data_IF_010280901144
#
_entry.id   IF_010280901144
#
_cell.length_a   1.000
_cell.length_b   1.000
_cell.length_c   1.000
_cell.angle_alpha   90.00
_cell.angle_beta   90.00
_cell.angle_gamma   90.00
#
_symmetry.space_group_name_H-M   'P 1'
#
loop_
_entity.id
_entity.type
_entity.pdbx_description
1 polymer ?
#
# COMPACT_ATOMS: atom_id res chain seq x y z
N UNK A 1 9.32 28.42 -8.31
CA UNK A 1 8.29 28.48 -7.45
C UNK A 1 7.99 27.68 -6.47
N UNK A 2 7.76 28.38 -5.07
CA UNK A 2 7.36 27.57 -3.73
C UNK A 2 6.43 26.98 -4.26
N UNK A 3 5.50 26.99 -5.03
CA UNK A 3 3.76 26.72 -5.70
C UNK A 3 3.67 25.79 -6.83
N UNK A 4 4.84 25.28 -7.31
CA UNK A 4 4.94 24.54 -8.19
C UNK A 4 4.58 23.23 -8.51
N UNK A 5 4.96 22.55 -6.66
CA UNK A 5 4.34 21.24 -6.16
C UNK A 5 2.81 21.36 -5.75
N UNK A 6 2.54 22.41 -5.45
CA UNK A 6 0.85 22.59 -4.68
C UNK A 6 0.09 22.44 -5.88
N UNK A 7 0.48 22.98 -6.92
CA UNK A 7 -0.27 23.30 -8.17
C UNK A 7 -0.45 21.86 -9.01
N UNK A 8 0.64 21.25 -8.51
CA UNK A 8 0.44 19.64 -9.48
C UNK A 8 -0.27 18.42 -8.63
N UNK A 9 -0.70 18.83 -7.64
CA UNK A 9 -1.02 17.70 -6.44
C UNK A 9 -2.83 18.29 -6.13
N UNK A 10 -3.39 19.66 -6.67
CA UNK A 10 -4.31 20.25 -6.21
C UNK A 10 -5.56 19.52 -7.93
N UNK A 11 -6.72 19.36 -6.70
CA UNK A 11 -7.78 18.74 -7.35
C UNK A 11 -8.41 19.67 -8.37
N UNK A 12 -8.09 20.39 -8.23
CA UNK A 12 -9.05 22.00 -9.33
C UNK A 12 -8.41 21.97 -10.52
N UNK A 13 -6.60 21.76 -10.52
CA UNK A 13 -5.89 21.37 -11.66
C UNK A 13 -6.23 20.99 -13.10
N UNK A 14 -6.67 22.15 -14.62
CA UNK A 14 -7.23 21.52 -15.57
C UNK A 14 -6.91 19.81 -16.02
N UNK A 15 -5.97 20.01 -15.47
CA UNK A 15 -5.41 18.06 -16.03
C UNK A 15 -6.17 17.15 -15.17
N UNK A 16 -6.83 17.58 -13.97
CA UNK A 16 -7.88 16.58 -12.78
C UNK A 16 -9.40 16.88 -13.58
N UNK A 17 -9.50 18.04 -14.13
CA UNK A 17 -11.10 18.10 -14.33
C UNK A 17 -11.12 17.71 -16.03
N UNK A 18 -10.31 16.70 -16.96
CA UNK A 18 -10.53 16.73 -17.68
C UNK A 18 -11.85 15.58 -17.74
N UNK A 19 -12.98 15.58 -18.09
CA UNK A 19 -14.13 14.96 -18.58
C UNK A 19 -14.82 15.19 -17.42
N UNK A 20 -14.70 16.13 -16.08
CA UNK A 20 -15.87 16.33 -15.10
C UNK A 20 -15.69 17.62 -14.52
N UNK A 21 -16.71 18.37 -13.70
CA UNK A 21 -16.90 19.33 -13.43
C UNK A 21 -16.23 19.36 -11.92
N UNK A 22 -15.69 20.42 -11.75
CA UNK A 22 -15.17 21.02 -10.50
C UNK A 22 -15.80 20.32 -9.03
N UNK A 23 -17.15 20.66 -8.98
CA UNK A 23 -18.08 20.07 -7.95
C UNK A 23 -18.53 18.44 -7.94
N UNK A 24 -18.43 17.98 -9.30
CA UNK A 24 -18.24 16.47 -9.39
C UNK A 24 -16.94 15.74 -8.85
N UNK A 25 -15.58 16.24 -8.92
CA UNK A 25 -14.29 16.06 -8.37
C UNK A 25 -14.76 16.01 -6.86
N UNK A 26 -15.01 16.78 -6.76
CA UNK A 26 -14.97 17.48 -5.26
C UNK A 26 -16.56 16.55 -4.26
N UNK A 27 -17.69 16.29 -4.52
CA UNK A 27 -18.11 15.78 -4.23
C UNK A 27 -17.74 14.33 -4.41
N UNK A 28 -17.19 13.46 -5.26
CA UNK A 28 -16.35 12.14 -5.22
C UNK A 28 -15.69 11.84 -4.28
N UNK A 29 -14.71 13.09 -3.62
CA UNK A 29 -13.72 13.09 -3.28
C UNK A 29 -14.28 12.88 -1.54
N UNK A 30 -15.13 13.70 -1.21
CA UNK A 30 -16.09 13.31 0.18
C UNK A 30 -16.64 12.34 -0.02
N UNK A 31 -17.12 11.69 -0.76
CA UNK A 31 -17.65 10.09 -0.42
C UNK A 31 -16.81 9.24 -0.67
N UNK A 32 -15.89 9.03 -1.48
CA UNK A 32 -14.57 8.77 -0.94
C UNK A 32 -13.76 8.43 0.51
N UNK A 33 -13.80 9.93 1.20
CA UNK A 33 -13.35 10.27 2.40
C UNK A 33 -14.70 9.77 3.58
N UNK A 34 -15.72 9.90 3.38
CA UNK A 34 -16.92 9.62 4.31
C UNK A 34 -16.98 7.88 4.11
N UNK A 35 -16.71 6.88 3.10
CA UNK A 35 -16.42 5.43 3.65
C UNK A 35 -15.26 5.13 3.45
N UNK A 36 -14.22 5.88 3.80
CA UNK A 36 -12.58 5.43 4.05
C UNK A 36 -12.30 4.98 5.40
N UNK A 37 -13.13 5.13 6.23
CA UNK A 37 -12.50 4.66 7.54
C UNK A 37 -13.21 3.31 7.93
N UNK A 38 -14.78 3.20 7.28
CA UNK A 38 -15.12 2.06 7.72
C UNK A 38 -15.50 0.88 6.35
N UNK A 39 -15.24 1.32 5.07
CA UNK A 39 -15.19 0.04 3.91
C UNK A 39 -13.88 0.66 2.65
N UNK A 40 -13.64 1.25 1.97
CA UNK A 40 -12.68 1.94 1.36
C UNK A 40 -11.95 2.67 1.30
N UNK A 41 -10.27 2.31 1.85
CA UNK A 41 -9.39 3.23 2.13
C UNK A 41 -8.52 3.51 0.69
N UNK A 42 -7.27 4.33 1.06
CA UNK A 42 -6.32 4.87 0.00
C UNK A 42 -5.89 3.57 -0.79
N UNK A 43 -5.80 3.43 -2.01
CA UNK A 43 -5.12 2.61 -2.91
C UNK A 43 -3.69 2.80 -3.02
N UNK A 44 -3.03 3.65 -2.33
CA UNK A 44 -1.64 3.33 -2.50
C UNK A 44 -0.77 3.04 -1.49
N UNK A 45 -0.34 2.08 -2.14
CA UNK A 45 0.42 1.22 -0.88
C UNK A 45 1.18 1.95 -0.71
N UNK A 46 1.99 3.02 -0.55
CA UNK A 46 3.09 3.42 0.46
C UNK A 46 2.67 4.37 1.52
N UNK A 47 1.37 4.34 1.17
CA UNK A 47 0.96 5.21 2.93
C UNK A 47 -0.04 4.07 3.51
N UNK A 48 -1.15 2.94 2.95
CA UNK A 48 -1.83 1.84 4.03
C UNK A 48 -1.86 0.75 3.16
N UNK A 49 -2.56 -0.30 3.69
CA UNK A 49 -3.28 -1.06 3.56
C UNK A 49 -3.86 -0.72 1.97
N UNK A 50 -3.34 -1.40 0.74
CA UNK A 50 -4.02 -0.95 -0.54
C UNK A 50 -5.64 -0.92 -0.61
N UNK A 51 -6.45 0.11 -0.46
CA UNK A 51 -8.22 0.42 -0.19
C UNK A 51 -8.76 -1.13 0.95
N UNK A 52 -7.40 -1.42 1.96
CA UNK A 52 -8.68 -1.46 3.21
C UNK A 52 -8.89 -0.48 3.86
N UNK A 53 -10.14 0.07 4.89
CA UNK A 53 -10.58 1.04 5.11
C UNK A 53 -9.40 1.45 6.48
N UNK A 54 -9.38 2.54 6.95
CA UNK A 54 -8.21 3.23 7.97
C UNK A 54 -8.51 2.66 9.45
N UNK A 55 -9.96 2.34 9.37
CA UNK A 55 -9.90 1.83 10.94
C UNK A 55 -10.50 0.58 10.76
N UNK A 56 -9.51 -0.60 11.44
CA UNK A 56 -10.29 -2.16 11.33
C UNK A 56 -12.06 -2.42 11.99
N UNK A 57 -12.27 -3.02 11.31
CA UNK A 57 -13.88 -3.57 11.82
C UNK A 57 -14.93 -3.41 13.16
N UNK A 58 -13.87 -3.58 13.98
CA UNK A 58 -14.39 -3.17 15.42
C UNK A 58 -14.05 -2.01 15.65
N UNK A 59 -13.00 -1.10 15.57
CA UNK A 59 -13.12 0.25 15.27
C UNK A 59 -13.74 1.06 14.62
N UNK A 60 -13.76 0.61 13.42
CA UNK A 60 -15.00 1.25 12.87
C UNK A 60 -16.06 1.08 12.90
N UNK A 61 -16.87 0.05 13.51
CA UNK A 61 -18.25 -0.18 14.12
C UNK A 61 -18.53 0.70 15.62
N UNK A 62 -17.35 1.06 16.21
CA UNK A 62 -17.58 1.45 17.41
C UNK A 62 -17.54 3.29 16.89
N UNK A 63 -17.07 3.66 15.49
CA UNK A 63 -16.43 4.78 15.45
C UNK A 63 -17.84 5.19 14.37
N UNK A 64 -18.84 4.65 13.96
CA UNK A 64 -20.03 4.80 13.23
C UNK A 64 -20.55 4.97 14.61
N UNK A 65 -20.67 4.47 15.66
CA UNK A 65 -21.75 4.40 16.55
C UNK A 65 -21.18 5.96 17.67
N UNK A 66 -20.35 6.49 17.75
CA UNK A 66 -19.53 7.38 18.45
C UNK A 66 -19.93 8.38 17.45
N UNK A 67 -20.15 8.34 15.67
CA UNK A 67 -20.01 9.64 14.95
C UNK A 67 -21.73 10.16 14.94
N UNK A 68 -22.37 8.83 15.38
CA UNK A 68 -24.15 8.60 14.94
C UNK A 68 -24.03 9.59 16.77
N UNK A 69 -23.57 9.22 17.69
CA UNK A 69 -24.00 9.61 18.71
C UNK A 69 -23.29 11.48 19.13
N UNK A 70 -22.19 11.58 18.70
CA UNK A 70 -21.86 12.99 18.43
C UNK A 70 -22.58 14.22 17.83
N UNK A 71 -23.11 13.38 16.21
CA UNK A 71 -24.24 14.14 15.73
C UNK A 71 -25.29 14.56 16.33
N UNK A 72 -26.16 13.37 17.23
CA UNK A 72 -27.73 13.63 17.58
C UNK A 72 -26.94 14.69 18.97
N UNK A 73 -25.75 14.40 19.67
CA UNK A 73 -25.25 15.50 20.52
C UNK A 73 -25.58 16.84 20.04
N UNK A 74 -24.41 17.17 18.78
CA UNK A 74 -24.44 18.39 18.53
C UNK A 74 -25.80 18.93 17.90
N UNK A 75 -26.57 18.40 16.91
CA UNK A 75 -27.90 18.49 17.13
C UNK A 75 -28.66 19.29 18.40
N UNK A 76 -28.30 18.78 19.45
CA UNK A 76 -28.79 19.20 21.04
C UNK A 76 -28.53 20.51 21.74
N UNK A 77 -27.66 20.90 20.51
CA UNK A 77 -26.57 21.91 21.26
C UNK A 77 -25.07 21.67 22.05
N UNK A 78 -24.67 20.57 22.12
CA UNK A 78 -23.28 20.04 22.72
C UNK A 78 -22.10 20.84 21.43
N UNK A 79 -21.59 21.86 22.22
CA UNK A 79 -20.44 22.24 21.57
C UNK A 79 -19.40 21.33 21.56
N UNK A 80 -18.73 20.40 22.54
CA UNK A 80 -18.12 19.57 22.40
C UNK A 80 -18.07 18.37 21.32
N UNK A 81 -19.73 17.97 20.89
CA UNK A 81 -19.74 17.37 19.47
C UNK A 81 -19.37 17.92 18.80
N UNK A 82 -20.23 19.11 18.47
CA UNK A 82 -20.01 20.12 17.48
C UNK A 82 -17.98 20.11 17.16
N UNK A 83 -17.70 20.68 17.93
CA UNK A 83 -16.03 20.97 17.96
C UNK A 83 -14.98 19.56 17.36
N UNK A 84 -16.00 18.28 18.15
CA UNK A 84 -15.05 17.33 17.37
C UNK A 84 -15.47 16.95 16.10
N UNK A 85 -16.72 16.82 15.57
CA UNK A 85 -16.83 17.17 14.22
C UNK A 85 -16.63 18.13 13.43
N UNK A 86 -16.05 19.34 13.66
CA UNK A 86 -15.46 20.27 13.00
C UNK A 86 -14.41 19.91 12.75
N UNK A 87 -13.57 19.64 13.96
CA UNK A 87 -12.14 19.35 13.91
C UNK A 87 -11.74 18.28 12.97
N UNK A 88 -12.66 17.21 12.99
CA UNK A 88 -12.78 15.93 12.34
C UNK A 88 -12.92 16.49 10.85
N UNK A 89 -13.53 16.98 10.35
CA UNK A 89 -14.05 18.29 9.35
C UNK A 89 -12.56 19.00 8.21
N UNK A 90 -12.15 19.80 9.31
CA UNK A 90 -11.04 20.49 9.14
C UNK A 90 -9.85 19.71 8.50
N UNK A 91 -9.69 18.72 9.34
CA UNK A 91 -8.10 17.63 9.34
C UNK A 91 -8.61 16.74 7.86
N UNK A 92 -9.79 16.73 7.59
CA UNK A 92 -9.72 15.80 6.38
C UNK A 92 -9.46 17.19 4.92
N UNK A 93 -10.36 18.36 5.71
CA UNK A 93 -10.60 19.07 3.99
C UNK A 93 -8.82 18.76 2.98
N UNK A 94 -7.50 18.92 3.61
CA UNK A 94 -6.54 19.15 2.79
C UNK A 94 -6.69 17.44 1.96
N UNK A 95 -6.81 16.37 2.59
CA UNK A 95 -7.34 15.38 1.52
C UNK A 95 -8.37 15.45 0.56
N UNK A 96 -9.67 15.97 0.79
CA UNK A 96 -10.31 16.03 -0.38
C UNK A 96 -10.47 16.60 -1.11
N UNK A 97 -9.82 17.98 -0.65
CA UNK A 97 -9.32 18.62 -1.85
C UNK A 97 -8.34 18.29 -3.08
N UNK A 98 -7.51 17.21 -2.58
CA UNK A 98 -6.29 16.60 -3.11
C UNK A 98 -6.41 15.58 -4.61
N UNK A 99 -5.63 15.42 -5.37
CA UNK A 99 -5.98 14.34 -6.54
C UNK A 99 -6.06 12.89 -6.36
N UNK A 100 -5.38 12.41 -5.03
CA UNK A 100 -5.07 11.25 -4.73
C UNK A 100 -6.16 10.91 -3.73
N UNK A 101 -7.56 11.14 -3.68
CA UNK A 101 -8.17 10.93 -2.80
C UNK A 101 -8.46 9.46 -2.95
N UNK A 102 -9.01 8.62 -1.55
CA UNK A 102 -8.71 9.18 -0.19
C UNK A 102 -7.21 9.14 0.16
N UNK A 103 -6.60 10.01 0.47
CA UNK A 103 -5.10 9.92 1.24
C UNK A 103 -5.34 10.05 3.07
N UNK A 104 -4.69 8.24 3.12
CA UNK A 104 -4.32 8.08 4.65
C UNK A 104 -3.07 9.19 5.03
N UNK A 105 -2.13 9.32 4.32
CA UNK A 105 -1.56 10.58 4.33
C UNK A 105 -1.66 11.89 5.00
N UNK A 106 -2.57 12.10 4.31
CA UNK A 106 -3.06 13.86 4.05
C UNK A 106 -4.45 13.66 5.18
N UNK A 107 -4.73 12.53 5.37
CA UNK A 107 -6.00 12.55 6.64
C UNK A 107 -5.30 11.97 8.07
N UNK A 108 -3.79 11.64 8.20
CA UNK A 108 -3.53 11.15 9.28
C UNK A 108 -3.62 12.00 10.51
N UNK A 109 -3.88 13.55 10.30
CA UNK A 109 -4.01 14.39 11.25
C UNK A 109 -5.74 14.41 11.97
N UNK A 110 -6.52 13.88 10.95
CA UNK A 110 -7.99 13.48 11.50
C UNK A 110 -7.49 12.16 12.62
N UNK A 111 -6.70 11.90 13.11
CA UNK A 111 -7.12 10.11 13.79
C UNK A 111 -7.52 10.69 15.21
N UNK A 112 -6.98 11.95 15.84
CA UNK A 112 -7.29 11.42 17.31
C UNK A 112 -8.70 11.76 17.13
N UNK A 113 -9.32 12.42 16.38
CA UNK A 113 -10.79 12.95 16.26
C UNK A 113 -11.81 11.54 16.03
N UNK A 114 -11.03 11.27 14.87
CA UNK A 114 -11.74 9.62 14.56
C UNK A 114 -11.55 8.30 15.51
N UNK A 115 -10.60 8.32 16.49
CA UNK A 115 -10.55 7.52 17.10
C UNK A 115 -11.41 8.22 18.71
N UNK A 116 -11.36 9.48 18.93
CA UNK A 116 -12.16 10.14 20.21
C UNK A 116 -13.78 9.09 19.73
N UNK A 117 -14.24 9.72 18.46
CA UNK A 117 -15.33 9.69 18.37
C UNK A 117 -15.27 7.48 18.47
N UNK A 118 -14.86 6.77 17.83
CA UNK A 118 -14.66 5.54 18.75
C UNK A 118 -14.55 4.92 19.89
N UNK A 119 -13.69 5.88 21.00
CA UNK A 119 -14.01 5.42 22.44
C UNK A 119 -15.92 6.06 23.01
N UNK A 120 -16.03 7.11 22.06
CA UNK A 120 -17.35 7.44 22.44
C UNK A 120 -18.32 6.35 21.90
N UNK A 121 -18.32 5.73 20.79
CA UNK A 121 -19.43 4.31 20.71
C UNK A 121 -18.59 3.16 21.74
N UNK A 122 -18.02 2.91 21.69
CA UNK A 122 -17.43 1.92 22.35
C UNK A 122 -17.81 2.03 24.11
N UNK A 123 -17.60 3.35 24.57
CA UNK A 123 -18.02 3.04 26.06
C UNK A 123 -19.75 3.60 25.86
N UNK A 124 -20.41 3.96 25.12
CA UNK A 124 -21.55 4.00 24.79
C UNK A 124 -22.18 2.44 24.58
N UNK A 125 -21.53 1.83 23.79
CA UNK A 125 -21.72 0.13 23.87
C UNK A 125 -21.51 -0.67 25.12
N UNK A 126 -20.51 -0.75 25.80
CA UNK A 126 -20.40 -0.80 27.45
C UNK A 126 -21.19 -0.48 28.09
N UNK A 127 -21.53 1.04 28.56
CA UNK A 127 -22.99 1.65 29.30
C UNK A 127 -24.13 0.51 28.90
N UNK A 128 -24.13 1.06 27.30
CA UNK A 128 -25.77 -0.36 26.85
C UNK A 128 -26.17 -1.76 27.38
N UNK A 129 -24.53 -2.13 27.33
CA UNK A 129 -24.76 -3.61 27.59
C UNK A 129 -24.82 -3.85 29.61
N UNK A 130 -24.27 -2.93 30.16
CA UNK A 130 -24.16 -2.85 31.34
C UNK A 130 -25.12 -2.04 32.37
N UNK A 131 -26.46 -1.53 31.08
CA UNK A 131 -27.37 -0.87 31.84
C UNK A 131 -28.66 -1.69 32.84
N UNK A 132 -29.21 -1.03 33.65
CA UNK A 132 -30.04 -1.63 34.70
C UNK A 132 -30.92 -2.92 34.12
N UNK A 133 -31.59 -2.82 33.23
CA UNK A 133 -32.23 -4.27 32.70
C UNK A 133 -31.19 -5.60 32.15
N UNK A 134 -29.92 -5.50 32.36
CA UNK A 134 -29.00 -6.26 31.67
C UNK A 134 -28.93 -7.52 32.72
N UNK A 135 -28.50 -9.00 32.42
CA UNK A 135 -28.96 -10.13 33.19
C UNK A 135 -27.26 -9.71 33.71
N UNK A 136 -27.14 -10.36 35.21
CA UNK A 136 -26.05 -10.43 35.99
C UNK A 136 -25.00 -10.93 34.95
N UNK A 137 -25.37 -12.21 34.56
CA UNK A 137 -24.37 -12.99 33.86
C UNK A 137 -23.46 -12.07 32.03
N UNK A 138 -24.16 -11.24 31.92
CA UNK A 138 -24.12 -10.15 30.77
C UNK A 138 -22.66 -9.24 31.11
N UNK A 139 -23.62 -8.65 32.20
CA UNK A 139 -22.79 -7.54 32.90
C UNK A 139 -21.46 -7.83 33.33
N UNK A 140 -21.58 -9.39 34.06
CA UNK A 140 -19.93 -9.91 34.06
C UNK A 140 -19.01 -10.25 33.00
N UNK A 141 -19.68 -10.36 32.31
CA UNK A 141 -18.89 -10.97 30.76
C UNK A 141 -18.18 -9.85 29.66
N UNK A 142 -19.03 -8.48 30.16
CA UNK A 142 -18.35 -7.17 29.29
C UNK A 142 -17.31 -6.90 29.43
N UNK A 143 -16.63 -6.76 30.63
CA UNK A 143 -15.15 -6.61 30.58
C UNK A 143 -14.32 -7.79 30.04
N UNK A 144 -14.74 -9.04 29.94
CA UNK A 144 -13.99 -10.25 29.52
C UNK A 144 -14.24 -9.83 27.37
N UNK A 145 -15.22 -9.75 27.07
CA UNK A 145 -15.47 -9.16 25.73
C UNK A 145 -15.23 -8.03 25.44
N UNK A 146 -14.80 -6.99 26.23
CA UNK A 146 -14.05 -5.73 25.46
C UNK A 146 -12.65 -5.96 25.51
N UNK A 147 -11.91 -6.66 26.61
CA UNK A 147 -10.80 -7.48 26.48
C UNK A 147 -10.54 -8.01 24.96
N UNK A 148 -11.68 -8.83 24.81
CA UNK A 148 -11.59 -10.17 23.70
C UNK A 148 -11.27 -8.99 22.23
N UNK A 149 -12.00 -7.99 22.25
CA UNK A 149 -12.59 -7.24 21.12
C UNK A 149 -11.16 -6.20 20.89
N UNK A 150 -10.84 -5.97 22.21
CA UNK A 150 -9.05 -4.79 21.87
C UNK A 150 -8.44 -6.28 21.59
N UNK A 151 -8.30 -7.32 22.01
CA UNK A 151 -7.09 -8.28 21.53
C UNK A 151 -7.78 -8.60 20.29
N UNK A 152 -8.29 -8.77 19.78
CA UNK A 152 -8.77 -8.98 18.43
C UNK A 152 -8.69 -7.53 17.48
N UNK A 153 -8.33 -6.67 17.67
CA UNK A 153 -8.03 -5.33 17.20
C UNK A 153 -6.25 -5.17 16.96
N UNK A 154 -5.71 -5.47 18.25
CA UNK A 154 -4.68 -5.59 18.10
C UNK A 154 -3.63 -6.83 17.11
N UNK A 155 -4.56 -8.05 17.25
CA UNK A 155 -4.00 -9.23 16.43
C UNK A 155 -4.41 -9.08 14.98
N UNK A 156 -5.74 -8.24 14.43
CA UNK A 156 -6.07 -8.10 13.47
C UNK A 156 -4.74 -7.13 12.46
N UNK A 157 -4.62 -5.93 12.94
CA UNK A 157 -3.34 -4.70 12.75
C UNK A 157 -2.30 -5.45 12.82
N UNK A 158 -1.87 -6.27 14.14
CA UNK A 158 -0.21 -6.68 13.74
C UNK A 158 -0.45 -7.68 12.24
N UNK A 159 -1.67 -8.12 12.29
CA UNK A 159 -1.80 -9.49 10.87
C UNK A 159 -1.12 -9.00 9.69
N UNK A 160 -2.02 -7.18 9.74
CA UNK A 160 -2.51 -6.64 8.61
C UNK A 160 -1.24 -6.47 8.07
N UNK A 161 -0.25 -5.59 8.88
CA UNK A 161 0.80 -4.78 8.87
C UNK A 161 2.11 -5.67 8.97
N UNK A 162 2.17 -6.85 9.49
CA UNK A 162 3.37 -7.55 9.38
C UNK A 162 2.98 -9.23 8.75
N UNK A 163 2.29 -9.68 8.27
CA UNK A 163 2.21 -10.43 8.17
C UNK A 163 1.05 -10.56 5.89
N UNK A 164 0.22 -9.94 6.04
CA UNK A 164 -0.58 -9.82 5.02
C UNK A 164 0.27 -8.63 4.39
N UNK A 165 0.43 -7.05 4.40
CA UNK A 165 1.08 -6.55 3.56
C UNK A 165 2.33 -6.84 2.75
N UNK A 166 3.80 -7.67 3.70
CA UNK A 166 5.22 -7.99 3.11
C UNK A 166 4.86 -8.73 1.90
N UNK A 167 3.82 -9.65 1.90
CA UNK A 167 3.68 -10.65 0.78
C UNK A 167 2.68 -9.89 -0.31
N UNK A 168 2.19 -8.56 -0.53
CA UNK A 168 1.31 -8.31 -1.13
C UNK A 168 2.57 -7.49 -2.28
N UNK A 169 1.86 -7.52 -3.65
CA UNK A 169 3.04 -7.13 -4.63
C UNK A 169 2.82 -5.54 -5.12
N UNK A 170 1.68 -4.85 -4.67
CA UNK A 170 1.31 -3.11 -4.83
C UNK A 170 2.19 -2.92 -3.90
N UNK A 171 2.39 -3.25 -2.69
CA UNK A 171 3.48 -2.61 -1.56
C UNK A 171 5.04 -2.93 -2.53
N UNK A 172 5.49 -4.11 -2.23
CA UNK A 172 6.61 -4.44 -2.90
C UNK A 172 7.46 -3.76 -4.23
N UNK A 173 6.15 -3.30 -4.75
CA UNK A 173 6.58 -2.66 -6.07
C UNK A 173 6.82 -1.23 -5.76
N UNK A 174 5.94 -0.80 -4.64
CA UNK A 174 6.08 0.77 -4.17
C UNK A 174 7.36 1.02 -3.64
N UNK A 175 8.24 0.00 -3.21
CA UNK A 175 9.50 0.41 -2.21
C UNK A 175 10.52 -0.98 -3.22
N UNK A 176 10.27 -1.35 -4.36
CA UNK A 176 11.54 -1.55 -5.07
C UNK A 176 12.04 -2.70 -4.71
N UNK A 177 11.16 -3.62 -3.51
CA UNK A 177 12.18 -4.49 -3.58
C UNK A 177 12.74 -5.79 -4.54
N UNK A 178 11.54 -6.01 -5.83
CA UNK A 178 12.12 -6.58 -6.66
C UNK A 178 13.08 -6.72 -7.75
N UNK A 179 13.64 -5.02 -7.39
CA UNK A 179 14.86 -4.47 -8.15
C UNK A 179 15.84 -4.65 -7.16
N UNK A 180 15.95 -4.09 -6.17
CA UNK A 180 16.80 -4.64 -5.32
C UNK A 180 17.58 -5.90 -4.77
N UNK A 181 16.26 -6.97 -4.84
CA UNK A 181 16.27 -8.34 -4.78
C UNK A 181 16.88 -8.62 -5.90
N UNK A 182 17.12 -8.15 -7.33
CA UNK A 182 17.51 -8.59 -8.25
C UNK A 182 19.33 -7.90 -8.30
N UNK A 183 19.54 -6.94 -7.77
CA UNK A 183 20.37 -6.31 -7.91
C UNK A 183 21.51 -7.17 -7.03
N UNK A 184 21.03 -7.35 -5.59
CA UNK A 184 21.79 -7.85 -4.69
C UNK A 184 21.77 -9.57 -5.18
N UNK A 185 21.00 -10.20 -5.62
CA UNK A 185 21.12 -11.72 -6.51
C UNK A 185 22.21 -11.36 -7.83
N UNK A 186 22.48 -10.78 -8.45
CA UNK A 186 23.48 -10.39 -9.15
C UNK A 186 25.10 -9.77 -8.90
N UNK A 187 24.88 -9.06 -8.33
CA UNK A 187 26.43 -9.08 -6.85
C UNK A 187 26.44 -9.79 -6.19
N UNK A 188 25.47 -10.97 -5.88
CA UNK A 188 26.30 -12.64 -5.33
C UNK A 188 26.62 -13.50 -6.26
N UNK A 189 25.95 -12.78 -7.59
CA UNK A 189 26.07 -14.23 -8.50
C UNK A 189 27.96 -13.82 -9.21
N UNK A 190 27.95 -12.27 -9.53
CA UNK A 190 29.18 -11.68 -9.88
C UNK A 190 30.34 -12.07 -8.61
N UNK A 191 30.12 -11.99 -7.89
CA UNK A 191 31.10 -12.26 -7.29
C UNK A 191 31.60 -14.07 -6.69
N UNK A 192 30.55 -14.80 -7.25
CA UNK A 192 30.87 -16.27 -7.18
C UNK A 192 31.79 -16.15 -8.90
N UNK A 193 31.45 -15.55 -9.74
CA UNK A 193 32.30 -15.67 -10.84
C UNK A 193 32.22 -14.73 -11.85
N UNK A 194 33.25 -14.00 -11.22
CA UNK A 194 33.58 -12.76 -12.01
C UNK A 194 33.89 -12.34 -13.08
N UNK A 195 33.52 -13.15 -14.32
CA UNK A 195 32.99 -12.75 -15.96
C UNK A 195 31.66 -13.10 -16.15
N UNK A 196 30.85 -13.02 -14.87
CA UNK A 196 29.58 -13.09 -15.19
C UNK A 196 28.97 -11.99 -15.83
N UNK A 197 28.51 -11.43 -16.75
CA UNK A 197 27.70 -10.65 -17.17
C UNK A 197 26.37 -11.04 -17.09
N UNK A 198 25.33 -9.79 -16.44
CA UNK A 198 24.34 -9.22 -16.19
C UNK A 198 23.29 -8.95 -17.04
N UNK A 199 22.22 -9.22 -18.06
CA UNK A 199 21.47 -9.23 -18.63
C UNK A 199 19.57 -8.73 -18.38
N UNK A 200 19.40 -7.47 -18.18
CA UNK A 200 17.87 -7.23 -18.26
C UNK A 200 16.91 -6.81 -19.42
N UNK A 201 16.15 -7.29 -19.43
CA UNK A 201 14.78 -7.16 -20.44
C UNK A 201 14.79 -5.53 -21.11
N UNK A 202 14.40 -5.32 -22.32
CA UNK A 202 14.56 -4.17 -22.75
C UNK A 202 13.38 -3.69 -22.05
N UNK A 203 13.78 -2.44 -21.61
CA UNK A 203 12.39 -1.89 -21.05
C UNK A 203 12.41 -0.32 -21.31
N UNK A 204 11.08 0.65 -21.06
CA UNK A 204 10.96 2.01 -21.12
C UNK A 204 10.25 2.53 -20.41
N UNK A 205 10.76 3.36 -19.40
CA UNK A 205 11.94 3.55 -19.40
C UNK A 205 13.28 2.12 -18.85
N UNK A 206 14.36 2.45 -19.76
CA UNK A 206 15.17 1.19 -19.21
C UNK A 206 15.96 0.95 -17.80
N UNK A 207 15.71 -0.85 -17.56
CA UNK A 207 16.08 -1.21 -16.49
C UNK A 207 17.58 -0.92 -15.59
N UNK A 208 18.45 -0.58 -16.69
CA UNK A 208 19.20 -0.14 -16.79
C UNK A 208 19.88 1.57 -15.76
N UNK A 209 18.93 2.35 -16.44
CA UNK A 209 18.51 3.19 -15.43
C UNK A 209 18.06 3.66 -14.23
N UNK A 210 17.75 2.46 -13.41
CA UNK A 210 16.70 2.25 -12.35
C UNK A 210 17.94 1.88 -11.08
N UNK A 211 18.08 3.26 -10.61
CA UNK A 211 19.06 3.80 -9.42
C UNK A 211 19.00 2.54 -8.37
N UNK A 212 18.15 1.51 -7.79
CA UNK A 212 18.62 1.03 -6.79
C UNK A 212 18.59 -0.37 -7.39
N UNK A 213 18.30 -0.91 -8.19
CA UNK A 213 18.57 -2.20 -9.13
C UNK A 213 20.33 -1.69 -9.20
N UNK A 214 21.20 -0.49 -10.09
CA UNK A 214 22.12 -0.46 -10.01
C UNK A 214 22.89 -0.44 -8.64
N UNK A 215 22.71 -0.06 -7.73
CA UNK A 215 23.41 0.25 -6.32
C UNK A 215 23.70 -0.89 -5.61
N UNK A 216 22.28 -1.80 -5.48
CA UNK A 216 22.09 -3.12 -5.02
C UNK A 216 23.07 -4.06 -5.96
N UNK A 217 23.24 -4.26 -7.24
CA UNK A 217 24.29 -4.91 -8.08
C UNK A 217 25.80 -4.49 -7.95
N UNK A 218 26.10 -3.63 -6.63
CA UNK A 218 27.38 -2.98 -6.55
C UNK A 218 28.27 -3.30 -7.49
N UNK A 219 28.33 -2.34 -8.62
CA UNK A 219 28.96 -2.46 -9.86
C UNK A 219 29.30 -3.30 -10.91
N UNK A 220 28.47 -4.68 -10.47
CA UNK A 220 28.78 -5.60 -11.84
C UNK A 220 28.28 -4.99 -12.84
N UNK A 221 28.77 -5.35 -14.25
CA UNK A 221 28.50 -5.01 -15.36
C UNK A 221 26.96 -5.27 -15.95
N UNK A 222 26.14 -4.35 -15.81
CA UNK A 222 24.96 -4.53 -16.25
C UNK A 222 24.58 -4.08 -17.87
N UNK A 223 23.76 -5.03 -18.58
CA UNK A 223 23.90 -4.85 -19.94
C UNK A 223 21.80 -5.24 -20.14
N UNK A 224 21.40 -4.55 -21.55
CA UNK A 224 20.60 -5.12 -22.49
C UNK A 224 20.39 -6.04 -22.82
N UNK A 225 18.86 -7.31 -22.44
CA UNK A 225 18.88 -8.56 -22.97
C UNK A 225 18.85 -8.18 -24.85
N UNK A 226 19.95 -8.58 -25.42
CA UNK A 226 19.30 -8.75 -26.76
C UNK A 226 18.06 -9.41 -27.64
N UNK A 227 17.19 -8.79 -28.49
CA UNK A 227 16.31 -9.26 -28.97
C UNK A 227 16.28 -10.52 -29.71
N UNK A 228 17.41 -11.09 -29.88
CA UNK A 228 17.91 -12.53 -30.84
C UNK A 228 18.88 -13.34 -29.87
N UNK A 229 19.02 -13.10 -29.02
CA UNK A 229 19.97 -13.81 -27.91
C UNK A 229 21.49 -13.60 -28.85
N UNK A 230 21.79 -12.98 -29.59
CA UNK A 230 23.00 -13.21 -30.29
C UNK A 230 24.14 -12.93 -29.71
N UNK A 231 23.98 -12.10 -28.57
CA UNK A 231 25.18 -11.19 -27.93
C UNK A 231 25.42 -11.83 -26.38
N UNK A 232 24.56 -13.39 -26.52
CA UNK A 232 25.16 -13.69 -24.90
C UNK A 232 26.20 -14.40 -25.21
N UNK A 233 27.22 -14.45 -24.11
CA UNK A 233 28.23 -14.84 -23.82
C UNK A 233 28.42 -15.86 -24.00
N UNK A 234 28.96 -17.00 -24.51
CA UNK A 234 29.10 -18.24 -24.60
C UNK A 234 28.98 -18.97 -23.31
N UNK A 235 29.92 -18.20 -21.93
CA UNK A 235 30.35 -18.62 -20.73
C UNK A 235 28.87 -18.21 -19.72
N UNK A 236 29.44 -18.15 -18.84
CA UNK A 236 28.47 -17.85 -17.48
C UNK A 236 27.46 -16.82 -17.83
N UNK A 237 26.29 -16.52 -18.13
CA UNK A 237 25.64 -15.26 -17.79
C UNK A 237 24.04 -15.72 -17.16
N UNK A 238 23.90 -14.40 -17.03
CA UNK A 238 22.63 -14.38 -15.92
C UNK A 238 21.57 -13.37 -16.77
N UNK A 239 20.45 -13.73 -17.19
CA UNK A 239 19.26 -12.90 -17.40
C UNK A 239 18.43 -12.45 -16.22
N UNK A 240 18.02 -11.29 -15.78
CA UNK A 240 17.35 -11.06 -14.88
C UNK A 240 16.06 -10.34 -15.03
N UNK A 241 15.09 -10.57 -14.42
CA UNK A 241 13.94 -9.80 -14.53
C UNK A 241 13.11 -9.74 -13.36
N UNK A 242 13.47 -8.45 -12.59
CA UNK A 242 12.74 -7.91 -11.48
C UNK A 242 10.79 -7.24 -11.57
N UNK A 243 10.82 -7.91 -10.41
CA UNK A 243 9.12 -7.72 -10.87
C UNK A 243 8.54 -6.06 -10.08
N UNK A 244 8.60 -5.49 -10.86
CA UNK A 244 8.40 -4.30 -10.60
C UNK A 244 6.59 -3.91 -9.91
N UNK A 245 6.08 -2.42 -9.79
CA UNK A 245 4.74 -2.64 -9.59
C UNK A 245 3.81 -2.98 -10.41
N UNK A 246 4.10 -2.54 -12.21
CA UNK A 246 3.22 -3.08 -13.24
C UNK A 246 3.21 -5.02 -13.45
N UNK A 247 2.05 -5.72 -12.73
CA UNK A 247 2.40 -6.63 -13.42
C UNK A 247 1.96 -6.83 -14.94
N UNK A 248 1.68 -6.50 -16.15
CA UNK A 248 1.32 -6.62 -17.28
C UNK A 248 3.10 -6.37 -17.36
N UNK A 249 3.83 -5.16 -17.54
CA UNK A 249 4.83 -5.08 -17.88
C UNK A 249 5.86 -6.44 -17.64
N UNK A 250 6.03 -6.51 -16.20
CA UNK A 250 6.52 -7.68 -15.79
C UNK A 250 6.45 -9.10 -16.68
N UNK A 251 5.02 -9.79 -17.03
CA UNK A 251 4.35 -10.39 -17.78
C UNK A 251 5.29 -10.29 -19.16
N UNK A 252 5.21 -9.29 -19.75
CA UNK A 252 5.67 -9.12 -21.14
C UNK A 252 7.29 -9.12 -21.01
N UNK A 253 8.19 -8.39 -20.05
CA UNK A 253 9.55 -8.88 -19.58
C UNK A 253 9.80 -10.23 -19.62
N UNK A 254 9.07 -11.21 -19.12
CA UNK A 254 9.29 -12.42 -18.74
C UNK A 254 9.17 -13.02 -20.01
N UNK A 255 7.85 -12.68 -20.37
CA UNK A 255 7.63 -13.89 -21.74
C UNK A 255 9.07 -13.13 -23.08
N UNK A 256 9.45 -12.08 -22.98
CA UNK A 256 10.45 -12.02 -23.74
C UNK A 256 11.94 -12.46 -23.14
N UNK A 257 12.30 -12.19 -21.90
CA UNK A 257 13.37 -13.29 -21.58
C UNK A 257 13.41 -14.58 -21.59
N UNK A 258 12.12 -15.29 -21.32
CA UNK A 258 11.94 -16.53 -21.95
C UNK A 258 12.07 -17.06 -23.27
N UNK A 259 11.68 -15.96 -24.00
CA UNK A 259 11.93 -16.05 -25.36
C UNK A 259 13.23 -16.58 -25.89
N UNK A 260 14.16 -15.62 -24.88
CA UNK A 260 15.56 -15.29 -25.38
C UNK A 260 16.49 -16.53 -24.77
N UNK A 261 16.30 -16.89 -23.26
CA UNK A 261 16.77 -17.29 -22.16
C UNK A 261 16.68 -19.04 -22.73
N UNK A 262 15.63 -18.94 -22.98
CA UNK A 262 15.69 -20.69 -23.02
C UNK A 262 15.89 -21.56 -24.33
N UNK A 263 15.74 -21.00 -25.33
CA UNK A 263 17.15 -21.69 -26.66
C UNK A 263 18.47 -21.29 -26.59
N UNK A 264 18.73 -20.66 -25.64
CA UNK A 264 20.17 -20.37 -25.31
C UNK A 264 20.91 -20.96 -23.82
N UNK A 265 19.74 -22.02 -23.81
CA UNK A 265 20.00 -23.26 -22.93
C UNK A 265 20.31 -22.51 -21.07
N UNK A 266 19.78 -20.97 -20.77
CA UNK A 266 19.56 -20.71 -19.83
C UNK A 266 18.23 -21.72 -19.02
N UNK A 267 18.86 -22.03 -17.38
CA UNK A 267 18.11 -22.51 -16.75
C UNK A 267 17.02 -21.22 -15.74
N UNK A 268 15.86 -21.78 -15.85
CA UNK A 268 14.60 -20.54 -14.94
C UNK A 268 15.44 -20.92 -13.69
N UNK A 269 15.46 -19.62 -12.77
CA UNK A 269 15.40 -19.64 -11.60
C UNK A 269 14.55 -18.76 -10.80
N UNK A 270 13.82 -19.36 -9.51
CA UNK A 270 12.96 -18.22 -9.20
C UNK A 270 13.96 -17.63 -8.09
N UNK A 271 14.07 -16.23 -7.80
CA UNK A 271 13.70 -15.18 -6.94
C UNK A 271 13.69 -15.66 -5.59
N UNK A 272 14.30 -14.94 -4.14
CA UNK A 272 13.38 -15.00 -2.83
C UNK A 272 12.04 -14.47 -2.68
N UNK A 273 11.15 -15.88 -2.44
CA UNK A 273 10.03 -14.73 -1.88
C UNK A 273 10.02 -13.79 -0.28
N UNK A 274 9.26 -12.60 -0.80
CA UNK A 274 9.14 -12.09 0.41
C UNK A 274 8.68 -12.63 1.61
N UNK A 275 8.65 -11.56 2.98
CA UNK A 275 8.19 -12.12 4.26
C UNK A 275 7.13 -12.36 3.89
N UNK A 276 6.46 -13.16 4.52
CA UNK A 276 4.81 -13.22 4.36
C UNK A 276 3.96 -14.40 3.68
N UNK A 277 5.37 -14.81 2.40
CA UNK A 277 5.08 -15.36 0.98
C UNK A 277 4.50 -14.74 0.24
N UNK A 278 4.30 -15.32 -1.11
CA UNK A 278 3.66 -14.77 -2.06
C UNK A 278 4.47 -15.27 -3.99
N UNK A 279 4.28 -14.22 -4.18
CA UNK A 279 5.20 -14.44 -5.57
C UNK A 279 7.07 -13.90 -5.58
N UNK A 280 7.55 -14.68 -6.02
CA UNK A 280 9.46 -14.26 -6.24
C UNK A 280 9.72 -12.80 -6.62
N UNK A 281 10.24 -12.26 -6.06
CA UNK A 281 10.63 -10.84 -5.97
C UNK A 281 11.38 -10.58 -7.50
N UNK A 282 12.19 -11.50 -8.29
CA UNK A 282 12.48 -11.43 -9.40
C UNK A 282 12.39 -12.77 -9.84
N UNK A 283 12.76 -12.93 -11.44
CA UNK A 283 13.01 -14.14 -11.99
C UNK A 283 14.47 -13.76 -12.59
N UNK A 284 14.90 -15.15 -12.81
CA UNK A 284 16.54 -15.13 -13.24
C UNK A 284 16.61 -16.29 -13.70
N UNK A 285 17.11 -16.46 -15.24
CA UNK A 285 18.09 -17.32 -16.36
C UNK A 285 19.16 -17.16 -15.87
N UNK A 286 19.91 -18.75 -15.33
CA UNK A 286 21.45 -18.57 -15.55
C UNK A 286 22.21 -20.09 -16.09
N UNK A 287 23.07 -19.60 -17.15
CA UNK A 287 24.42 -20.51 -17.14
C UNK A 287 25.13 -20.72 -16.23
N UNK A 288 25.86 -21.79 -16.15
CA UNK A 288 26.93 -21.83 -15.03
C UNK A 288 28.27 -21.59 -16.08
#
# INVERSE_FOLDING_TARGET
>A
DFFRRSGQVFLLSPQYLEGQTALEAVERNVARHLVMFNWRGEPNARHHAPGWPLLDAVTALCFAIGLALAMLAALRGSWAAWATLLWLAILLAPSVVSVDAPSAVRAQDAAPFAYALAALGFIALLRALRGPGAPILLRRAVPVGAGLALTFVVGMNLWLYFVRLPGDPQVLGKFYVGEARAGRAIAAAHEREPRLVAYLPRATPSLLSDDTLRFTADGTPLRELPPDGSALPPGPAMVVVPRGEDRQEFERWLAAARRVAEPAGLREVRGEAPPGGGEPAYIAFVRD
#
